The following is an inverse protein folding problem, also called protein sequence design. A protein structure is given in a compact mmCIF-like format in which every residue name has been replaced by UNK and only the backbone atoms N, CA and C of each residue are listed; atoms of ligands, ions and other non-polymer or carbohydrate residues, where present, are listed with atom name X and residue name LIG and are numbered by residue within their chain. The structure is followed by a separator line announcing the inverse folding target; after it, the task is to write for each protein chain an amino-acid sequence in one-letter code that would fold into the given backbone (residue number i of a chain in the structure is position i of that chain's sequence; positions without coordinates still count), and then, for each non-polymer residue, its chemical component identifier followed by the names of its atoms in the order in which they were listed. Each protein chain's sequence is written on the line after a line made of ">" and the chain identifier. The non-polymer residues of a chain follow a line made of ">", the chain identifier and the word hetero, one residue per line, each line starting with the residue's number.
data_IF_317176292948
#
_entry.id   IF_317176292948
#
_cell.length_a   1.000
_cell.length_b   1.000
_cell.length_c   1.000
_cell.angle_alpha   90.00
_cell.angle_beta   90.00
_cell.angle_gamma   90.00
#
_symmetry.space_group_name_H-M   'P 1'
#
loop_
_entity.id
_entity.type
_entity.pdbx_description
1 polymer ?
#
# COMPACT_ATOMS: atom_id res chain seq x y z
N UNK A 1 15.66 4.11 -12.84
CA UNK A 1 15.05 2.54 -13.71
C UNK A 1 14.36 1.47 -13.10
N UNK A 2 13.38 1.83 -13.79
CA UNK A 2 12.09 0.97 -13.40
C UNK A 2 12.30 -0.38 -13.59
N UNK A 3 12.45 -1.67 -12.84
CA UNK A 3 12.85 -3.09 -13.02
C UNK A 3 12.32 -3.61 -14.12
N UNK A 4 13.27 -4.58 -15.00
CA UNK A 4 12.18 -5.13 -16.25
C UNK A 4 11.09 -5.82 -15.93
N UNK A 5 11.15 -6.21 -14.78
CA UNK A 5 10.47 -7.62 -13.83
C UNK A 5 8.84 -6.54 -13.13
N UNK A 6 9.29 -5.52 -12.98
CA UNK A 6 7.77 -4.19 -12.43
C UNK A 6 7.28 -4.30 -13.80
N UNK A 7 8.08 -3.82 -15.08
CA UNK A 7 7.20 -3.66 -16.39
C UNK A 7 6.32 -4.43 -16.97
N UNK A 8 7.29 -6.01 -16.71
CA UNK A 8 6.28 -6.63 -17.35
C UNK A 8 4.87 -7.37 -16.80
N UNK A 9 5.00 -7.22 -15.56
CA UNK A 9 3.94 -7.19 -14.55
C UNK A 9 2.59 -6.65 -14.56
N UNK A 10 3.13 -5.28 -14.57
CA UNK A 10 2.50 -4.34 -15.05
C UNK A 10 1.34 -4.17 -16.46
N UNK A 11 2.22 -4.32 -17.28
CA UNK A 11 2.07 -4.44 -18.40
C UNK A 11 1.37 -5.87 -18.29
N UNK A 12 1.38 -6.99 -18.05
CA UNK A 12 0.39 -8.14 -18.27
C UNK A 12 -0.64 -7.76 -17.44
N UNK A 13 -1.18 -7.00 -16.64
CA UNK A 13 -1.97 -6.64 -15.68
C UNK A 13 -2.69 -5.75 -16.27
N UNK A 14 -2.21 -5.03 -17.16
CA UNK A 14 -2.91 -3.87 -18.31
C UNK A 14 -3.73 -4.67 -19.41
N UNK A 15 -2.96 -5.70 -19.87
CA UNK A 15 -3.50 -6.73 -20.71
C UNK A 15 -4.82 -7.64 -20.41
N UNK A 16 -4.60 -7.79 -19.47
CA UNK A 16 -6.19 -8.35 -18.43
C UNK A 16 -6.86 -7.75 -18.35
N UNK A 17 -7.16 -6.42 -18.17
CA UNK A 17 -7.80 -5.12 -17.54
C UNK A 17 -7.93 -4.99 -16.00
N UNK A 18 -6.67 -5.60 -15.40
CA UNK A 18 -6.79 -5.91 -13.75
C UNK A 18 -6.13 -4.81 -13.41
N UNK A 19 -6.96 -3.94 -12.16
CA UNK A 19 -5.97 -2.87 -11.87
C UNK A 19 -4.65 -3.27 -10.83
N UNK A 20 -3.88 -2.51 -11.25
CA UNK A 20 -2.58 -3.50 -9.84
C UNK A 20 -2.18 -2.04 -9.50
N UNK A 21 -1.77 -1.96 -8.51
CA UNK A 21 -1.59 -1.32 -7.60
C UNK A 21 -0.54 -1.51 -6.97
N UNK A 22 0.92 -0.18 -6.79
CA UNK A 22 1.88 -0.47 -5.94
C UNK A 22 1.80 -0.33 -4.75
N UNK A 23 2.11 -1.11 -3.72
CA UNK A 23 2.33 -1.11 -2.29
C UNK A 23 3.81 -1.22 -1.95
N UNK A 24 3.66 -1.36 -0.22
CA UNK A 24 5.33 -1.40 0.62
C UNK A 24 5.77 -0.41 0.27
N UNK A 25 7.55 0.14 0.34
CA UNK A 25 8.31 0.43 0.55
C UNK A 25 8.55 1.56 -1.17
N UNK A 26 8.32 0.69 -2.19
CA UNK A 26 8.13 1.11 -3.71
C UNK A 26 7.18 2.27 -3.68
N UNK A 27 6.42 2.14 -3.01
CA UNK A 27 5.40 3.14 -3.11
C UNK A 27 5.25 4.53 -2.52
N UNK A 28 6.54 4.62 -1.42
CA UNK A 28 6.59 5.62 -0.88
C UNK A 28 6.97 7.22 -1.26
N UNK A 29 8.04 6.69 -2.85
CA UNK A 29 7.71 8.29 -3.34
C UNK A 29 6.72 9.00 -4.26
N UNK A 30 5.67 7.66 -4.12
CA UNK A 30 4.29 8.34 -4.67
C UNK A 30 3.39 9.75 -3.58
N UNK A 31 3.99 9.37 -2.49
CA UNK A 31 3.43 9.88 -1.04
C UNK A 31 4.61 11.32 -0.57
N UNK A 32 5.34 11.53 -1.48
CA UNK A 32 6.74 12.56 -1.42
C UNK A 32 7.74 12.46 -0.21
N UNK A 33 7.38 10.99 -0.07
CA UNK A 33 8.55 10.31 0.98
C UNK A 33 10.02 9.67 -0.06
N UNK A 34 11.29 10.00 0.59
CA UNK A 34 12.25 9.36 -0.37
C UNK A 34 12.74 7.98 -0.20
N UNK A 35 12.05 6.61 -0.43
CA UNK A 35 12.85 5.42 0.04
C UNK A 35 13.32 4.48 -1.02
N UNK A 36 14.13 3.80 -0.98
CA UNK A 36 15.05 2.59 -1.66
C UNK A 36 14.50 1.39 -1.46
N UNK A 37 14.23 0.46 -2.15
CA UNK A 37 13.50 -1.20 -1.66
C UNK A 37 13.86 -1.48 -2.36
N UNK A 38 14.26 -2.78 -2.86
CA UNK A 38 14.68 -3.99 -3.53
C UNK A 38 13.41 -4.83 -3.76
N UNK A 39 12.73 -5.22 -2.85
CA UNK A 39 10.68 -5.71 -3.13
C UNK A 39 10.13 -4.95 -3.82
N UNK A 40 9.88 -5.74 -4.60
CA UNK A 40 8.36 -5.49 -5.48
C UNK A 40 7.24 -5.95 -5.08
N UNK A 41 6.35 -5.45 -4.26
CA UNK A 41 5.30 -5.35 -3.55
C UNK A 41 4.46 -4.47 -4.69
N UNK A 42 3.29 -5.88 -5.25
CA UNK A 42 2.18 -5.38 -5.82
C UNK A 42 0.63 -6.27 -5.71
N UNK A 43 -0.10 -5.31 -5.37
CA UNK A 43 -1.48 -5.62 -4.71
C UNK A 43 -2.23 -5.73 -6.56
N UNK A 44 -3.40 -6.30 -6.65
CA UNK A 44 -3.94 -6.91 -7.94
C UNK A 44 -5.84 -6.89 -7.36
N UNK A 45 -6.51 -5.99 -7.87
CA UNK A 45 -7.66 -6.23 -7.97
C UNK A 45 -8.59 -7.31 -8.93
N UNK A 46 -8.79 -8.47 -7.99
CA UNK A 46 -9.26 -9.47 -8.83
C UNK A 46 -10.15 -10.25 -7.48
N UNK A 47 -11.59 -10.52 -8.88
CA UNK A 47 -12.95 -11.04 -8.48
C UNK A 47 -12.89 -12.35 -7.96
N UNK A 48 -12.12 -13.33 -9.42
CA UNK A 48 -12.53 -14.41 -10.04
C UNK A 48 -11.39 -15.81 -9.42
N UNK A 49 -11.30 -16.65 -9.87
CA UNK A 49 -10.52 -17.36 -9.97
C UNK A 49 -9.92 -17.32 -11.48
N UNK A 50 -10.89 -17.35 -12.43
CA UNK A 50 -10.75 -17.18 -13.75
C UNK A 50 -10.07 -16.45 -14.09
N UNK A 51 -9.94 -15.07 -13.45
CA UNK A 51 -9.43 -13.72 -14.08
C UNK A 51 -7.79 -14.01 -13.52
N UNK A 52 -7.71 -14.80 -12.24
CA UNK A 52 -6.81 -14.79 -11.70
C UNK A 52 -5.65 -16.21 -12.58
N UNK A 53 -6.60 -16.88 -12.66
CA UNK A 53 -5.45 -17.93 -14.17
C UNK A 53 -5.16 -17.29 -15.47
N UNK A 54 -6.09 -16.31 -15.69
CA UNK A 54 -5.52 -15.51 -16.97
C UNK A 54 -4.65 -15.21 -16.52
N UNK A 55 -4.90 -14.04 -15.38
CA UNK A 55 -3.38 -13.50 -15.18
C UNK A 55 -2.17 -14.07 -15.55
N UNK A 56 -1.71 -14.98 -14.41
CA UNK A 56 -0.95 -16.17 -14.32
C UNK A 56 -0.94 -16.55 -15.73
N UNK A 57 -1.54 -16.88 -16.46
CA UNK A 57 -0.70 -17.72 -18.06
C UNK A 57 -0.18 -16.28 -18.77
N UNK A 58 -0.86 -15.25 -18.76
CA UNK A 58 -0.18 -14.00 -19.33
C UNK A 58 0.98 -14.07 -18.57
N UNK A 59 1.56 -14.05 -17.21
CA UNK A 59 2.94 -13.66 -16.38
C UNK A 59 3.24 -14.60 -17.41
N UNK A 60 3.59 -16.15 -17.57
CA UNK A 60 4.23 -17.06 -18.21
C UNK A 60 4.41 -16.86 -19.33
N UNK A 61 3.64 -16.73 -20.41
CA UNK A 61 3.65 -16.22 -21.56
C UNK A 61 5.01 -15.33 -21.88
N UNK A 62 4.75 -14.28 -20.39
CA UNK A 62 6.41 -12.94 -20.39
C UNK A 62 7.57 -13.98 -20.04
N UNK A 63 7.45 -14.65 -19.70
CA UNK A 63 8.77 -15.63 -19.16
C UNK A 63 8.63 -15.27 -17.38
N UNK A 64 7.24 -14.59 -16.71
CA UNK A 64 7.48 -14.58 -15.43
C UNK A 64 6.18 -16.01 -14.71
N UNK A 65 6.83 -16.60 -13.86
CA UNK A 65 6.22 -17.94 -13.15
C UNK A 65 6.48 -18.03 -12.06
N UNK A 66 5.18 -18.85 -11.28
CA UNK A 66 5.34 -18.73 -9.83
C UNK A 66 5.63 -20.56 -9.89
N UNK A 67 5.79 -20.83 -8.49
CA UNK A 67 6.44 -22.43 -8.12
C UNK A 67 4.91 -22.56 -7.55
N UNK A 68 4.09 -22.04 -6.85
CA UNK A 68 2.32 -21.78 -6.17
C UNK A 68 1.63 -22.25 -6.95
N UNK A 69 0.69 -22.20 -6.68
CA UNK A 69 -0.78 -22.60 -7.12
C UNK A 69 -1.93 -21.90 -6.07
N UNK A 70 -1.84 -20.33 -7.02
CA UNK A 70 -2.52 -19.50 -6.29
C UNK A 70 -4.10 -19.67 -6.56
N UNK A 71 -4.81 -19.26 -5.52
CA UNK A 71 -5.92 -19.19 -5.07
C UNK A 71 -6.20 -17.89 -4.85
N UNK A 72 -7.31 -17.42 -5.25
CA UNK A 72 -8.57 -16.00 -5.20
C UNK A 72 -8.55 -16.02 -3.36
N UNK A 73 -8.47 -17.14 -2.80
CA UNK A 73 -8.62 -17.06 -1.43
C UNK A 73 -7.32 -17.03 -0.55
N UNK A 74 -5.95 -17.27 -1.53
CA UNK A 74 -4.73 -17.02 -0.75
C UNK A 74 -5.01 -15.15 -0.73
N UNK A 75 -3.99 -14.65 0.77
CA UNK A 75 -3.56 -13.45 0.31
C UNK A 75 -2.27 -12.89 -0.66
N UNK A 76 -1.14 -13.75 -0.83
CA UNK A 76 -0.56 -13.41 -2.20
C UNK A 76 0.04 -14.48 -2.56
N UNK A 77 1.41 -14.28 -3.97
CA UNK A 77 1.95 -15.02 -4.86
C UNK A 77 2.97 -14.73 -4.73
N UNK A 78 4.35 -15.35 -4.78
CA UNK A 78 5.25 -14.97 -5.39
C UNK A 78 5.66 -15.28 -7.20
N UNK A 79 5.95 -14.26 -7.47
CA UNK A 79 6.12 -14.58 -8.93
C UNK A 79 7.80 -14.42 -9.54
N UNK A 80 8.40 -14.85 -10.00
CA UNK A 80 10.09 -14.61 -10.66
C UNK A 80 10.29 -14.63 -12.11
N UNK A 81 11.21 -13.58 -12.81
CA UNK A 81 11.88 -13.18 -13.63
C UNK A 81 13.18 -14.02 -14.01
N UNK A 82 13.55 -13.55 -14.82
CA UNK A 82 14.99 -13.37 -15.11
C UNK A 82 15.76 -13.15 -13.76
N UNK A 83 15.84 -12.21 -13.19
CA UNK A 83 16.80 -11.49 -12.39
C UNK A 83 16.15 -10.88 -11.07
N UNK A 84 14.65 -11.19 -10.57
CA UNK A 84 14.32 -10.90 -9.20
C UNK A 84 12.59 -11.24 -8.85
N UNK A 85 12.18 -11.19 -7.77
CA UNK A 85 10.92 -11.95 -7.35
C UNK A 85 10.05 -10.46 -7.23
N UNK A 86 8.49 -10.78 -7.03
CA UNK A 86 7.65 -9.83 -6.90
C UNK A 86 6.52 -10.37 -5.65
N UNK A 87 6.35 -9.77 -5.35
CA UNK A 87 4.95 -10.62 -4.42
C UNK A 87 3.53 -9.74 -4.91
N UNK A 88 2.90 -10.79 -5.28
CA UNK A 88 1.70 -10.04 -6.15
C UNK A 88 0.75 -10.74 -4.94
N UNK A 89 0.18 -9.69 -4.07
CA UNK A 89 -1.05 -9.27 -3.29
C UNK A 89 -2.32 -9.66 -3.77
N UNK A 90 -3.63 -10.68 -3.13
CA UNK A 90 -4.78 -10.53 -3.80
C UNK A 90 -5.59 -9.01 -3.12
N UNK A 91 -4.99 -8.64 -1.90
CA UNK A 91 -5.76 -7.86 -0.66
C UNK A 91 -4.52 -6.75 -0.50
N UNK A 92 -5.07 -6.02 -0.47
CA UNK A 92 -3.99 -4.55 0.05
C UNK A 92 -2.74 -5.03 1.27
N UNK A 93 -3.40 -5.84 2.27
CA UNK A 93 -2.59 -6.17 2.92
C UNK A 93 -3.34 -7.48 4.24
N UNK A 94 -2.82 -8.08 4.98
CA UNK A 94 -3.24 -9.48 5.57
C UNK A 94 -4.49 -9.32 6.36
N UNK A 95 -4.32 -7.85 6.84
CA UNK A 95 -5.68 -7.41 7.75
C UNK A 95 -6.79 -7.09 7.07
N UNK A 96 -6.72 -6.58 5.65
CA UNK A 96 -8.42 -6.28 5.22
C UNK A 96 -8.61 -6.48 3.70
N UNK A 97 -9.31 -6.79 3.26
CA UNK A 97 -9.94 -7.14 1.65
C UNK A 97 -9.99 -5.71 1.25
N UNK A 98 -10.34 -5.80 -0.07
CA UNK A 98 -10.48 -4.59 -1.24
C UNK A 98 -12.04 -4.52 -1.12
N UNK A 99 -12.15 -3.03 -0.74
CA UNK A 99 -13.80 -3.00 -1.31
C UNK A 99 -14.15 -1.52 -1.91
N UNK A 100 -15.08 -1.06 -2.46
CA UNK A 100 -15.17 -0.40 -3.76
C UNK A 100 -15.25 0.83 -3.35
N UNK A 101 -14.90 0.87 -2.57
CA UNK A 101 -14.65 2.64 -1.71
C UNK A 101 -13.03 2.95 -2.23
N UNK A 102 -11.89 1.69 -1.40
CA UNK A 102 -10.86 1.91 -1.91
C UNK A 102 -10.14 1.84 -3.53
N UNK A 103 -11.02 1.10 -4.46
CA UNK A 103 -11.05 0.96 -5.80
C UNK A 103 -11.18 2.40 -6.41
N UNK A 104 -12.05 2.32 -5.95
CA UNK A 104 -12.53 4.18 -6.74
C UNK A 104 -11.43 5.34 -6.58
N UNK A 105 -10.61 4.91 -5.22
CA UNK A 105 -10.00 5.82 -4.58
C UNK A 105 -8.45 5.57 -5.12
N UNK A 106 -8.07 4.86 -5.80
CA UNK A 106 -6.53 4.27 -6.39
C UNK A 106 -6.32 5.61 -7.12
N UNK A 107 -5.30 6.12 -6.94
CA UNK A 107 -4.66 7.76 -7.75
C UNK A 107 -3.35 6.48 -8.77
N UNK A 108 -3.64 7.55 -10.24
CA UNK A 108 -2.42 7.65 -11.25
C UNK A 108 -1.49 8.01 -10.64
N UNK A 109 -0.06 7.33 -10.23
CA UNK A 109 0.94 8.06 -10.40
C UNK A 109 1.98 8.46 -10.95
N UNK A 110 1.98 7.15 -12.44
CA UNK A 110 2.51 7.46 -13.81
C UNK A 110 2.57 6.57 -14.55
N UNK A 111 1.81 7.16 -15.79
CA UNK A 111 1.81 6.12 -16.73
C UNK A 111 0.59 5.14 -16.81
N UNK A 112 0.85 4.02 -16.11
CA UNK A 112 -0.38 2.74 -15.96
C UNK A 112 0.13 2.40 -14.65
N UNK A 113 0.99 3.06 -13.76
CA UNK A 113 1.11 2.94 -12.83
C UNK A 113 0.09 3.38 -11.43
N UNK A 114 -0.41 2.48 -10.76
CA UNK A 114 -1.61 3.03 -9.87
C UNK A 114 -0.54 3.04 -8.38
N UNK A 115 -1.22 3.54 -7.03
CA UNK A 115 -0.88 3.23 -5.97
C UNK A 115 -2.50 3.42 -5.14
N UNK A 116 -2.17 3.29 -3.59
CA UNK A 116 -3.50 3.35 -3.19
C UNK A 116 -3.86 5.19 -3.02
N UNK A 117 -4.71 5.20 -1.68
CA UNK A 117 -5.02 6.94 -1.61
C UNK A 117 -4.15 6.83 -0.39
N UNK A 118 -3.63 7.97 0.08
CA UNK A 118 -2.48 7.86 1.20
C UNK A 118 -3.09 7.26 2.26
N UNK A 119 -4.62 7.80 2.62
CA UNK A 119 -5.51 6.92 4.04
C UNK A 119 -5.50 5.23 3.59
N UNK A 120 -5.50 4.82 2.84
CA UNK A 120 -5.26 3.13 2.71
C UNK A 120 -4.05 3.07 2.87
N UNK A 121 -3.28 3.27 2.14
CA UNK A 121 -1.61 3.12 2.35
C UNK A 121 -1.32 3.23 3.93
N UNK A 122 -1.64 4.07 4.76
CA UNK A 122 -1.44 4.28 6.04
C UNK A 122 -2.22 3.12 6.79
N UNK A 123 -2.81 2.84 6.53
CA UNK A 123 -3.74 1.24 7.13
C UNK A 123 -3.31 -0.26 6.71
N UNK A 124 -2.29 0.05 5.15
CA UNK A 124 -1.66 -1.06 5.08
C UNK A 124 -0.40 -1.49 5.82
N UNK A 125 0.01 -0.08 6.53
CA UNK A 125 1.17 0.19 7.42
C UNK A 125 0.81 -0.22 9.05
N UNK A 126 -0.13 0.34 9.50
CA UNK A 126 -0.65 0.43 10.89
C UNK A 126 -0.93 -1.16 11.15
N UNK A 127 -2.01 -1.95 10.02
CA UNK A 127 -2.47 -2.83 10.05
C UNK A 127 -2.07 -4.29 10.33
N UNK A 128 -0.30 -3.96 9.89
CA UNK A 128 0.60 -5.31 10.39
C UNK A 128 0.62 -5.76 11.55
N UNK A 129 0.54 -7.00 12.01
CA UNK A 129 0.63 -7.51 13.38
C UNK A 129 1.86 -7.53 13.70
N UNK A 130 2.75 -7.93 12.74
CA UNK A 130 4.35 -7.80 12.58
C UNK A 130 5.28 -6.33 12.47
N UNK A 131 4.24 -5.37 12.66
CA UNK A 131 4.92 -3.48 12.69
C UNK A 131 6.28 -3.45 13.16
N UNK A 132 6.63 -3.19 12.33
CA UNK A 132 8.20 -2.66 12.65
C UNK A 132 8.63 -1.37 12.88
N UNK A 133 9.30 -0.86 13.57
CA UNK A 133 9.80 0.61 13.88
C UNK A 133 9.65 1.55 12.56
N UNK A 134 10.39 0.86 11.52
CA UNK A 134 10.60 0.95 10.12
C UNK A 134 8.84 1.64 9.73
N UNK A 135 7.80 0.54 9.92
CA UNK A 135 6.30 0.85 9.80
C UNK A 135 6.14 2.36 9.94
N UNK A 136 6.28 2.46 11.24
CA UNK A 136 5.65 3.58 12.21
C UNK A 136 6.45 5.13 11.44
N UNK A 137 7.76 4.71 11.44
CA UNK A 137 8.79 5.67 10.54
C UNK A 137 7.95 6.28 9.05
N UNK A 138 7.65 5.19 8.61
CA UNK A 138 6.95 5.40 7.35
C UNK A 138 5.80 6.37 7.24
N UNK A 139 4.55 5.93 8.25
CA UNK A 139 3.43 6.24 8.39
C UNK A 139 3.61 8.04 8.48
N UNK A 140 4.71 8.38 10.06
CA UNK A 140 4.89 9.26 10.54
C UNK A 140 5.76 10.62 9.18
N UNK A 141 6.51 9.64 8.23
CA UNK A 141 6.94 10.90 7.33
C UNK A 141 5.33 11.39 6.35
N UNK A 142 4.62 9.99 5.94
CA UNK A 142 3.43 10.41 4.93
C UNK A 142 3.32 11.47 5.78
N UNK A 143 2.47 11.49 7.06
CA UNK A 143 1.62 12.47 7.36
C UNK A 143 1.89 13.75 7.69
N UNK A 144 3.94 14.02 8.08
CA UNK A 144 4.30 15.16 7.98
C UNK A 144 3.92 15.57 6.61
N UNK A 145 4.41 14.80 5.50
CA UNK A 145 4.81 15.12 4.38
C UNK A 145 3.51 15.95 3.80
N UNK A 146 2.14 15.36 4.05
CA UNK A 146 1.33 15.08 3.36
C UNK A 146 -0.23 15.46 3.96
N UNK A 147 -0.13 16.70 5.54
CA UNK A 147 -0.59 17.16 6.39
C UNK A 147 -2.19 17.74 5.97
N UNK A 148 -1.68 18.06 4.72
CA UNK A 148 -2.98 19.49 4.21
C UNK A 148 -3.13 18.52 2.78
N UNK A 149 -2.86 17.60 2.44
CA UNK A 149 -3.65 16.66 1.51
C UNK A 149 -4.52 15.79 1.84
N UNK A 150 -4.32 15.36 2.69
CA UNK A 150 -5.27 13.65 3.30
C UNK A 150 -6.48 13.85 3.82
N UNK A 151 -7.07 13.56 3.62
CA UNK A 151 -8.68 13.08 3.69
C UNK A 151 -9.00 12.90 5.07
N UNK A 152 -8.92 13.62 5.93
CA UNK A 152 -8.88 13.47 8.11
C UNK A 152 -10.12 11.88 7.98
N UNK A 153 -11.68 13.03 7.41
CA UNK A 153 -12.79 12.44 7.48
C UNK A 153 -12.78 11.08 7.20
N UNK A 154 -11.74 10.95 6.02
CA UNK A 154 -11.62 9.42 5.23
C UNK A 154 -11.05 8.27 6.01
N UNK A 155 -9.77 8.81 6.41
CA UNK A 155 -8.79 7.92 7.40
C UNK A 155 -9.40 7.29 8.54
N UNK A 156 -10.11 8.83 9.55
CA UNK A 156 -10.54 8.00 10.83
C UNK A 156 -11.83 7.14 10.09
N UNK A 157 -12.56 7.68 9.17
CA UNK A 157 -13.81 6.25 8.89
C UNK A 157 -13.25 4.41 8.32
N UNK A 158 -11.85 4.89 7.84
CA UNK A 158 -11.04 3.41 7.34
C UNK A 158 -10.78 3.27 8.82
N UNK A 159 -9.86 3.68 9.74
CA UNK A 159 -9.78 3.60 11.27
C UNK A 159 -10.49 2.87 11.87
N UNK A 160 -11.42 3.42 11.57
CA UNK A 160 -13.02 3.03 12.70
C UNK A 160 -13.30 1.38 12.35
N UNK A 161 -13.23 1.17 10.57
CA UNK A 161 -13.44 -0.06 9.91
C UNK A 161 -12.72 -1.15 10.46
N UNK A 162 -11.65 -0.88 10.86
CA UNK A 162 -10.57 -2.32 11.15
C UNK A 162 -10.39 -1.94 12.85
N UNK A 163 -10.73 -1.29 13.42
CA UNK A 163 -10.62 -0.88 14.86
C UNK A 163 -9.25 -0.48 15.47
N UNK A 164 -8.51 -0.06 14.32
CA UNK A 164 -7.28 0.65 14.54
C UNK A 164 -7.18 2.05 14.96
N UNK A 165 -8.25 2.94 15.65
CA UNK A 165 -8.31 4.01 16.08
C UNK A 165 -6.99 4.46 17.38
N UNK A 166 -7.11 3.03 17.88
CA UNK A 166 -6.03 3.26 18.94
C UNK A 166 -4.39 3.43 18.74
N UNK A 167 -4.33 2.40 17.71
CA UNK A 167 -3.28 2.05 17.07
C UNK A 167 -2.62 3.25 16.63
N UNK A 168 -3.55 3.99 15.74
CA UNK A 168 -2.74 5.28 15.64
C UNK A 168 -2.91 6.32 16.52
N UNK A 169 -3.36 6.12 17.38
CA UNK A 169 -3.82 7.19 18.41
C UNK A 169 -1.70 7.01 18.87
N UNK A 170 -1.60 5.90 19.46
CA UNK A 170 -0.31 5.90 19.84
C UNK A 170 0.92 6.06 19.17
N UNK A 171 0.66 5.92 17.62
CA UNK A 171 1.92 6.09 16.68
C UNK A 171 2.14 8.04 16.82
N UNK A 172 0.65 8.64 17.04
CA UNK A 172 0.73 9.74 17.34
C UNK A 172 1.25 10.31 18.87
N UNK A 173 1.04 9.45 19.57
CA UNK A 173 1.66 10.64 20.63
C UNK A 173 3.17 9.67 21.02
N UNK A 174 3.57 8.49 20.43
CA UNK A 174 5.12 8.25 20.56
C UNK A 174 5.58 9.58 19.41
N UNK A 175 4.88 9.89 18.58
CA UNK A 175 5.58 11.00 17.46
C UNK A 175 5.82 12.13 18.52
N UNK A 176 5.04 12.62 19.23
CA UNK A 176 4.87 14.02 20.31
C UNK A 176 6.54 13.90 21.27
N UNK A 177 6.59 12.89 21.95
CA UNK A 177 8.34 12.02 22.80
C UNK A 177 9.04 11.98 22.25
N UNK A 178 9.09 11.65 20.78
CA UNK A 178 10.61 11.63 20.23
C UNK A 178 11.03 12.76 19.16
N UNK A 179 10.30 13.82 19.22
CA UNK A 179 11.02 15.13 18.47
C UNK A 179 11.55 15.80 19.01
N UNK A 180 12.59 16.04 18.74
CA UNK A 180 13.51 17.26 19.35
C UNK A 180 12.22 18.58 19.02
N UNK A 181 12.99 19.65 19.62
CA UNK A 181 11.32 20.91 19.94
C UNK A 181 11.01 21.46 18.28
N UNK A 182 11.23 21.11 16.76
CA UNK A 182 11.55 21.57 15.68
C UNK A 182 10.24 21.20 15.48
N UNK A 183 9.73 19.47 15.85
CA UNK A 183 8.62 18.97 14.77
C UNK A 183 7.31 19.02 15.90
N UNK A 184 7.22 19.48 17.39
CA UNK A 184 6.22 19.54 18.17
C UNK A 184 5.13 20.79 17.95
N UNK A 185 5.21 21.24 16.59
CA UNK A 185 4.06 22.08 16.47
C UNK A 185 3.58 21.05 15.07
N UNK A 186 4.37 20.17 14.53
CA UNK A 186 3.44 19.36 13.60
C UNK A 186 2.97 18.07 14.35
N UNK A 187 3.32 18.03 14.80
CA UNK A 187 2.63 16.81 15.93
C UNK A 187 1.14 17.24 16.62
N UNK A 188 1.51 18.60 17.07
CA UNK A 188 0.04 18.82 17.63
C UNK A 188 -1.06 19.38 16.62
N UNK A 189 -0.56 19.54 15.47
CA UNK A 189 -1.20 20.21 14.22
C UNK A 189 -2.19 18.77 13.42
N UNK A 190 -1.40 17.85 13.69
CA UNK A 190 -2.02 16.58 13.45
C UNK A 190 -2.83 15.76 14.04
N UNK A 191 -2.87 15.69 15.75
CA UNK A 191 -3.09 15.50 16.26
C UNK A 191 -4.67 16.60 16.43
N UNK A 192 -4.36 17.75 16.85
CA UNK A 192 -6.07 18.82 16.37
C UNK A 192 -6.84 18.21 14.85
N UNK A 193 -6.14 17.77 13.83
CA UNK A 193 -6.74 17.74 12.81
C UNK A 193 -7.56 16.46 13.11
N UNK A 194 -6.81 15.09 13.55
CA UNK A 194 -7.32 14.07 13.42
C UNK A 194 -8.80 14.25 15.26
N UNK A 195 -8.79 14.65 15.95
CA UNK A 195 -9.32 14.62 17.18
C UNK A 195 -10.62 15.80 16.56
N UNK A 196 -10.56 16.92 15.87
CA UNK A 196 -11.42 18.19 15.92
C UNK A 196 -12.12 17.50 14.29
N UNK A 197 -12.39 16.08 13.86
CA UNK A 197 -13.02 15.84 13.10
C UNK A 197 -13.97 14.38 12.95
N UNK A 198 -14.01 13.89 14.65
CA UNK A 198 -14.44 13.30 15.19
C UNK A 198 -16.16 14.10 15.27
#
# INVERSE_FOLDING_TARGET
>A
MISDLLQIVLQSAASCDIPIVIIGGLALPAYNIARTTLDLDLCIYIKTQEELNHFIKVLKKNEISTIQTPKINHDLFTVFGKRGEAEIWLQPCDAFHWDEKMVKRIKNFFSNVYILAIEDYILTKLARSDRSSTDINDILQILIANKDTIDWKYLIFRLKWIDLENDFNEVLEGFKSDFANNFRNVSKDLLEKFKNKE
#
